data_IF_719157722055
#
_entry.id   IF_719157722055
#
_cell.length_a   1.000
_cell.length_b   1.000
_cell.length_c   1.000
_cell.angle_alpha   90.00
_cell.angle_beta   90.00
_cell.angle_gamma   90.00
#
_symmetry.space_group_name_H-M   'P 1'
#
loop_
_entity.id
_entity.type
_entity.pdbx_description
1 polymer ?
#
# COMPACT_ATOMS: atom_id res chain seq x y z
N UNK A 1 55.50 -48.48 28.47
CA UNK A 1 53.95 -49.27 28.13
C UNK A 1 53.00 -48.93 28.42
N UNK A 2 51.91 -47.09 28.18
CA UNK A 2 50.95 -47.06 28.55
C UNK A 2 50.83 -46.74 29.74
N UNK A 3 49.94 -45.53 30.20
CA UNK A 3 48.87 -44.92 29.73
C UNK A 3 48.72 -43.74 30.21
N UNK A 4 49.13 -42.23 29.12
CA UNK A 4 48.54 -41.13 29.32
C UNK A 4 46.60 -41.27 28.76
N UNK A 5 46.14 -40.94 29.29
CA UNK A 5 44.69 -40.60 29.36
C UNK A 5 44.20 -39.24 30.21
N UNK A 6 44.77 -38.14 29.54
CA UNK A 6 43.85 -36.89 30.20
C UNK A 6 42.23 -36.53 29.45
N UNK A 7 41.35 -36.91 30.53
CA UNK A 7 40.32 -37.24 30.06
C UNK A 7 39.60 -35.50 29.35
N UNK A 8 39.06 -35.66 28.41
CA UNK A 8 39.01 -34.44 27.87
C UNK A 8 37.63 -34.62 27.73
N UNK A 9 36.92 -33.50 28.90
CA UNK A 9 35.29 -33.39 28.86
C UNK A 9 35.26 -32.12 27.93
N UNK A 10 34.86 -32.40 26.95
CA UNK A 10 34.44 -31.74 26.01
C UNK A 10 32.98 -30.89 26.45
N UNK A 11 33.57 -29.67 26.67
CA UNK A 11 32.68 -28.72 26.87
C UNK A 11 31.87 -28.11 25.31
N UNK A 12 30.74 -28.95 25.31
CA UNK A 12 30.53 -28.56 24.00
C UNK A 12 29.26 -27.20 24.29
N UNK A 13 30.24 -25.71 24.04
CA UNK A 13 29.50 -24.72 24.23
C UNK A 13 28.17 -24.57 22.87
N UNK A 14 27.17 -24.90 23.20
CA UNK A 14 26.11 -24.16 22.58
C UNK A 14 25.51 -23.14 22.56
N UNK A 15 26.22 -21.98 21.19
CA UNK A 15 26.22 -20.73 21.50
C UNK A 15 24.93 -20.50 21.00
N UNK A 16 23.94 -20.41 21.63
CA UNK A 16 22.69 -20.12 21.84
C UNK A 16 22.84 -18.91 20.94
N UNK A 17 22.04 -18.38 19.77
CA UNK A 17 21.79 -17.24 19.34
C UNK A 17 20.94 -15.74 19.67
N UNK A 18 20.87 -15.34 20.85
CA UNK A 18 19.95 -14.68 21.14
C UNK A 18 19.91 -13.54 19.94
N UNK A 19 18.70 -13.82 19.76
CA UNK A 19 17.79 -12.64 18.38
C UNK A 19 17.91 -11.66 19.17
N UNK A 20 18.38 -10.43 18.72
CA UNK A 20 17.84 -9.26 19.66
C UNK A 20 16.97 -8.87 19.30
N UNK A 21 15.99 -8.76 20.82
CA UNK A 21 14.89 -7.81 20.70
C UNK A 21 14.99 -6.20 20.18
N UNK A 22 16.29 -5.95 19.91
CA UNK A 22 17.16 -4.16 19.93
C UNK A 22 15.83 -4.34 18.01
N UNK A 23 16.37 -5.23 17.43
CA UNK A 23 16.21 -5.03 16.17
C UNK A 23 14.93 -4.62 15.77
N UNK A 24 14.21 -5.09 16.07
CA UNK A 24 12.50 -5.25 16.06
C UNK A 24 11.98 -3.82 16.51
N UNK A 25 12.47 -2.38 17.25
CA UNK A 25 12.40 -1.75 17.84
C UNK A 25 13.14 -0.20 16.84
N UNK A 26 13.96 -0.93 16.13
CA UNK A 26 14.51 -0.02 15.06
C UNK A 26 13.74 0.27 14.02
N UNK A 27 13.47 -0.98 13.47
CA UNK A 27 12.76 -1.10 12.15
C UNK A 27 11.48 -0.23 12.57
N UNK A 28 11.32 -0.78 13.39
CA UNK A 28 9.37 0.01 13.67
C UNK A 28 9.61 1.32 13.79
N UNK A 29 10.70 1.94 14.56
CA UNK A 29 10.79 3.56 14.40
C UNK A 29 11.20 3.85 13.25
N UNK A 30 12.05 3.18 12.60
CA UNK A 30 12.13 3.92 10.97
C UNK A 30 11.19 3.79 10.24
N UNK A 31 10.26 2.56 10.34
CA UNK A 31 8.60 2.78 9.20
C UNK A 31 8.10 4.15 10.02
N UNK A 32 7.80 4.37 11.65
CA UNK A 32 7.57 5.32 11.95
C UNK A 32 7.63 6.80 11.51
N UNK A 33 8.88 6.86 11.57
CA UNK A 33 9.17 8.08 11.39
C UNK A 33 9.21 8.56 10.06
N UNK A 34 9.57 7.80 8.86
CA UNK A 34 9.68 8.20 7.41
C UNK A 34 8.09 8.18 7.15
N UNK A 35 7.03 7.40 7.66
CA UNK A 35 5.82 7.25 7.30
C UNK A 35 5.12 8.33 7.90
N UNK A 36 5.29 9.13 9.01
CA UNK A 36 4.84 10.53 9.58
C UNK A 36 5.49 11.60 8.42
N UNK A 37 6.54 11.35 8.14
CA UNK A 37 7.09 12.67 7.20
C UNK A 37 6.37 12.43 5.91
N UNK A 38 6.31 11.00 5.32
CA UNK A 38 5.31 11.19 4.33
C UNK A 38 3.94 11.38 4.10
N UNK A 39 3.43 10.80 4.82
CA UNK A 39 2.06 11.56 5.47
C UNK A 39 1.53 12.56 5.45
N UNK A 40 2.57 13.38 6.36
CA UNK A 40 2.43 14.60 6.37
C UNK A 40 2.54 15.56 4.97
N UNK A 41 3.23 14.97 4.20
CA UNK A 41 3.62 15.92 3.15
C UNK A 41 2.58 15.18 1.90
N UNK A 42 2.34 14.38 1.69
CA UNK A 42 1.61 13.86 0.50
C UNK A 42 -0.09 12.98 1.04
N UNK A 43 -0.67 13.09 2.41
CA UNK A 43 -1.74 12.19 2.53
C UNK A 43 -2.85 13.02 3.66
N UNK A 44 -2.27 14.02 4.17
CA UNK A 44 -2.93 14.60 5.88
C UNK A 44 -3.69 15.68 4.60
N UNK A 45 -3.81 15.89 3.48
CA UNK A 45 -4.56 17.03 3.18
C UNK A 45 -5.93 16.71 2.97
N UNK A 46 -5.97 15.06 2.39
CA UNK A 46 -7.54 15.21 2.45
C UNK A 46 -7.43 13.29 3.53
N UNK A 47 -6.69 13.47 4.07
CA UNK A 47 -6.91 12.20 5.30
C UNK A 47 -6.40 12.57 6.27
N UNK A 48 -6.25 14.25 6.81
CA UNK A 48 -6.08 14.82 7.86
C UNK A 48 -7.09 15.23 9.01
N UNK A 49 -7.01 16.19 9.62
CA UNK A 49 -8.07 17.01 11.24
C UNK A 49 -9.49 16.99 10.12
N UNK A 50 -9.04 18.50 9.62
CA UNK A 50 -10.24 19.49 8.22
C UNK A 50 -10.51 18.23 7.20
N UNK A 51 -10.15 17.42 6.50
CA UNK A 51 -10.68 16.64 5.57
C UNK A 51 -10.15 15.28 6.19
N UNK A 52 -11.60 14.41 5.84
CA UNK A 52 -11.53 12.89 6.42
C UNK A 52 -11.95 12.08 5.25
N UNK A 53 -11.04 11.79 3.98
CA UNK A 53 -11.95 11.20 3.30
C UNK A 53 -11.76 9.43 3.13
N UNK A 54 -12.68 9.03 2.76
CA UNK A 54 -13.64 7.66 3.39
C UNK A 54 -13.08 7.67 4.66
N UNK A 55 -13.15 8.27 5.77
CA UNK A 55 -13.36 7.84 7.10
C UNK A 55 -11.85 7.42 7.11
N UNK A 56 -10.78 8.03 6.92
CA UNK A 56 -9.54 7.94 6.90
C UNK A 56 -8.67 8.93 7.78
N UNK A 57 -7.78 8.63 8.60
CA UNK A 57 -6.91 9.72 9.17
C UNK A 57 -5.24 9.15 9.22
N UNK A 58 -4.68 10.03 8.85
CA UNK A 58 -2.80 9.60 8.75
C UNK A 58 -2.23 10.87 9.39
N UNK A 59 -2.71 11.46 9.93
CA UNK A 59 -2.42 12.24 11.29
C UNK A 59 -1.94 11.87 12.60
N UNK A 60 -2.48 10.69 12.94
CA UNK A 60 -2.62 10.17 14.08
C UNK A 60 -2.53 8.27 13.13
N UNK A 61 -1.79 8.03 12.96
CA UNK A 61 -1.50 6.58 12.29
C UNK A 61 -0.95 5.41 13.42
N UNK A 62 -1.76 4.47 13.06
CA UNK A 62 -1.65 3.81 13.99
C UNK A 62 -0.37 2.25 12.89
N UNK A 63 0.74 1.81 14.03
CA UNK A 63 1.69 1.25 13.91
C UNK A 63 2.07 0.38 14.50
N UNK A 64 0.77 -0.46 15.28
CA UNK A 64 0.51 -1.77 16.11
C UNK A 64 0.46 -3.03 14.64
N UNK A 65 1.29 -3.38 13.59
CA UNK A 65 0.58 -4.08 12.64
C UNK A 65 0.37 -5.68 13.28
N UNK A 66 0.81 -6.15 14.17
CA UNK A 66 -0.16 -7.27 14.81
C UNK A 66 -1.56 -7.05 15.04
N UNK A 67 -2.02 -6.49 14.95
CA UNK A 67 -3.69 -5.81 15.36
C UNK A 67 -4.25 -5.73 13.09
N UNK A 68 -5.38 -6.85 13.09
CA UNK A 68 -5.67 -7.02 11.60
C UNK A 68 -5.79 -6.01 11.25
N UNK A 69 -6.83 -5.22 11.69
CA UNK A 69 -7.28 -3.76 11.35
C UNK A 69 -6.13 -3.00 10.67
N UNK A 70 -5.31 -2.69 11.31
CA UNK A 70 -4.03 -1.41 11.62
C UNK A 70 -3.52 -2.47 10.36
N UNK A 71 -3.12 -3.74 10.36
CA UNK A 71 -2.51 -4.57 9.11
C UNK A 71 -2.97 -4.49 7.57
N UNK A 72 -4.24 -4.43 7.72
CA UNK A 72 -5.12 -4.26 6.30
C UNK A 72 -5.08 -2.98 5.76
N UNK A 73 -5.18 -2.07 6.72
CA UNK A 73 -5.19 -0.45 6.16
C UNK A 73 -3.68 -0.38 5.71
N UNK A 74 -2.10 -0.85 6.17
CA UNK A 74 -1.43 -0.90 5.99
C UNK A 74 -0.97 -1.08 4.41
N UNK A 75 -1.75 -2.52 4.30
CA UNK A 75 -1.92 -2.91 2.76
C UNK A 75 -2.59 -2.58 1.97
N UNK A 76 -3.55 -1.60 2.23
CA UNK A 76 -4.55 -1.31 1.53
C UNK A 76 -3.82 0.21 0.94
N UNK A 77 -2.84 0.98 2.12
CA UNK A 77 -1.73 2.13 1.67
C UNK A 77 -0.88 1.73 1.07
N UNK A 78 -0.28 0.79 1.13
CA UNK A 78 0.78 0.23 0.31
C UNK A 78 0.27 0.05 -1.88
N UNK A 79 -0.97 -0.43 -1.62
CA UNK A 79 -1.66 -0.85 -2.45
C UNK A 79 -1.78 0.63 -3.53
N UNK A 80 -2.57 1.45 -2.74
CA UNK A 80 -2.70 2.75 -3.32
C UNK A 80 -0.88 3.38 -3.69
N UNK A 81 -0.40 3.45 -2.55
CA UNK A 81 0.97 4.00 -3.41
C UNK A 81 1.70 3.31 -4.52
N UNK A 82 1.56 1.78 -4.84
CA UNK A 82 2.27 1.24 -5.67
C UNK A 82 1.94 1.52 -6.93
N UNK A 83 0.28 1.78 -6.91
CA UNK A 83 -0.25 2.36 -8.27
C UNK A 83 -0.13 3.16 -8.61
N UNK A 84 0.34 3.98 -7.75
CA UNK A 84 0.15 5.72 -7.50
C UNK A 84 -1.59 6.10 -7.93
N UNK A 85 -2.33 5.81 -7.33
CA UNK A 85 -3.61 6.35 -6.98
C UNK A 85 -3.48 7.06 -6.33
N UNK A 86 -2.70 7.05 -5.57
CA UNK A 86 -2.76 7.83 -4.39
C UNK A 86 -1.11 8.67 -4.28
N UNK A 87 -0.70 10.13 -3.91
CA UNK A 87 -1.82 11.28 -3.95
C UNK A 87 -2.52 11.24 -5.06
N UNK A 88 -3.66 11.37 -5.38
CA UNK A 88 -4.48 11.60 -6.66
C UNK A 88 -4.27 12.60 -7.68
N UNK A 89 -4.17 12.87 -8.87
CA UNK A 89 -3.85 13.33 -10.26
C UNK A 89 -3.83 14.87 -9.92
N UNK A 90 -5.03 14.91 -9.32
CA UNK A 90 -5.69 16.57 -9.45
C UNK A 90 -4.89 17.16 -8.04
N UNK A 91 -3.91 16.70 -6.71
CA UNK A 91 -2.95 17.22 -6.49
C UNK A 91 -1.48 17.38 -7.01
N UNK A 92 -1.23 18.48 -6.30
CA UNK A 92 0.20 18.87 -6.99
C UNK A 92 1.37 18.11 -6.70
N UNK A 93 1.11 17.86 -4.97
CA UNK A 93 2.48 17.34 -4.45
C UNK A 93 2.38 15.82 -4.21
N UNK A 94 3.11 15.03 -5.19
CA UNK A 94 2.97 13.59 -5.54
C UNK A 94 4.43 13.09 -5.02
N UNK A 95 4.04 12.24 -4.68
CA UNK A 95 5.89 11.62 -4.79
C UNK A 95 6.45 10.97 -5.59
N UNK A 96 7.75 11.43 -5.88
CA UNK A 96 8.42 11.03 -6.96
C UNK A 96 8.77 9.02 -6.69
N UNK A 97 8.64 8.52 -7.78
CA UNK A 97 8.96 7.06 -7.98
C UNK A 97 10.12 6.19 -6.75
N UNK A 98 11.39 7.22 -6.63
CA UNK A 98 12.19 6.84 -5.74
C UNK A 98 11.61 7.01 -4.09
N UNK A 99 11.05 8.09 -3.98
CA UNK A 99 10.06 8.20 -2.89
C UNK A 99 8.94 7.41 -2.50
N UNK A 100 8.47 7.00 -3.43
CA UNK A 100 7.33 5.87 -3.22
C UNK A 100 7.83 4.20 -3.18
N UNK A 101 8.96 4.00 -3.46
CA UNK A 101 9.93 2.32 -3.26
C UNK A 101 10.17 2.88 -2.60
N UNK A 102 10.98 3.53 -1.59
CA UNK A 102 11.40 3.88 -0.10
C UNK A 102 10.28 3.36 0.87
N UNK A 103 9.68 4.01 0.43
CA UNK A 103 7.89 3.66 1.37
C UNK A 103 7.56 2.76 1.60
N UNK A 104 7.38 2.26 0.25
CA UNK A 104 6.79 0.42 -0.05
C UNK A 104 7.56 -0.30 0.53
N UNK A 105 9.15 0.10 0.45
CA UNK A 105 10.25 -1.08 0.99
C UNK A 105 10.29 -1.27 2.86
N UNK A 106 10.08 0.08 2.91
CA UNK A 106 9.71 -0.40 4.95
C UNK A 106 8.12 -0.66 4.80
N UNK A 107 7.40 -0.56 4.67
CA UNK A 107 6.07 -1.04 4.50
C UNK A 107 6.07 -2.51 5.02
N UNK A 108 6.76 -2.93 3.17
CA UNK A 108 6.62 -4.49 3.35
C UNK A 108 7.81 -5.16 3.92
N UNK A 109 8.34 -4.74 4.22
CA UNK A 109 9.69 -4.95 5.17
C UNK A 109 9.12 -5.27 7.06
N UNK A 110 7.94 -4.49 7.29
CA UNK A 110 7.91 -4.68 8.46
C UNK A 110 6.51 -5.57 8.23
N UNK A 111 5.52 -5.43 7.63
CA UNK A 111 4.23 -6.37 7.58
C UNK A 111 5.56 -7.71 6.91
N UNK A 112 5.95 -7.84 6.36
CA UNK A 112 6.50 -9.62 6.35
C UNK A 112 6.67 -10.21 7.55
N UNK A 113 7.39 -9.02 9.01
CA UNK A 113 7.50 -9.48 10.00
C UNK A 113 6.67 -10.47 10.74
N UNK A 114 5.13 -10.51 10.13
CA UNK A 114 4.06 -10.46 10.78
C UNK A 114 3.35 -11.71 10.06
N UNK A 115 4.32 -12.27 8.54
CA UNK A 115 3.53 -12.69 7.72
C UNK A 115 2.70 -12.59 6.92
N UNK A 116 2.95 -11.21 7.07
CA UNK A 116 1.53 -10.21 6.07
C UNK A 116 2.35 -9.95 5.02
N UNK A 117 3.73 -10.16 4.65
CA UNK A 117 4.58 -9.51 3.75
C UNK A 117 4.00 -9.30 1.98
N UNK A 118 4.17 -8.12 1.28
CA UNK A 118 3.62 -7.60 0.13
C UNK A 118 4.47 -8.54 -1.15
N UNK A 119 5.95 -9.14 -0.50
CA UNK A 119 7.11 -9.14 -1.53
C UNK A 119 6.83 -9.09 -2.85
N UNK A 120 6.58 -7.90 -3.30
CA UNK A 120 6.10 -7.09 -4.18
C UNK A 120 7.46 -7.71 -5.35
N UNK A 121 8.77 -7.53 -5.37
CA UNK A 121 9.57 -8.03 -6.14
C UNK A 121 9.25 -9.46 -6.60
N UNK A 122 9.35 -10.73 -5.59
CA UNK A 122 9.22 -12.28 -5.81
C UNK A 122 7.49 -12.20 -6.44
N UNK A 123 6.69 -11.48 -6.01
CA UNK A 123 5.38 -11.95 -6.55
C UNK A 123 5.47 -11.08 -7.71
N UNK A 124 5.70 -9.60 -8.04
CA UNK A 124 6.05 -9.18 -8.99
C UNK A 124 6.58 -10.29 -10.95
N UNK A 125 7.51 -10.86 -10.09
CA UNK A 125 8.60 -11.74 -11.04
C UNK A 125 7.45 -13.18 -10.93
N UNK A 126 6.42 -13.43 -10.56
CA UNK A 126 5.42 -14.55 -11.26
C UNK A 126 4.69 -14.27 -11.88
N UNK A 127 4.30 -15.15 -12.85
CA UNK A 127 3.93 -15.76 -14.10
C UNK A 127 2.06 -14.89 -13.35
N UNK A 128 2.25 -15.95 -12.32
CA UNK A 128 0.10 -15.83 -12.08
C UNK A 128 0.34 -14.33 -11.16
N UNK A 129 0.98 -14.11 -10.91
CA UNK A 129 0.88 -12.30 -10.55
C UNK A 129 0.63 -11.44 -11.24
N UNK A 130 1.30 -11.52 -12.46
CA UNK A 130 1.20 -10.73 -13.44
C UNK A 130 -0.43 -10.61 -14.45
N UNK A 131 -1.16 -11.60 -13.65
CA UNK A 131 -2.51 -11.56 -13.82
C UNK A 131 -3.42 -11.70 -12.63
N UNK A 132 -3.27 -12.47 -11.72
CA UNK A 132 -4.55 -12.74 -10.62
C UNK A 132 -4.96 -11.63 -9.94
N UNK A 133 -4.29 -11.05 -8.92
CA UNK A 133 -4.59 -10.29 -7.87
C UNK A 133 -4.92 -8.45 -9.02
N UNK A 134 -3.49 -8.54 -9.63
CA UNK A 134 -3.06 -7.42 -10.36
C UNK A 134 -5.09 -7.45 -11.30
N UNK A 135 -5.55 -8.60 -12.00
CA UNK A 135 -6.63 -8.22 -12.74
C UNK A 135 -7.98 -7.92 -11.89
N UNK A 136 -8.10 -8.42 -10.49
CA UNK A 136 -9.27 -7.90 -9.37
C UNK A 136 -9.19 -6.43 -9.08
N UNK A 137 -7.44 -6.05 -9.12
CA UNK A 137 -7.18 -4.93 -8.61
C UNK A 137 -7.52 -3.84 -9.82
N UNK A 138 -6.92 -4.16 -10.99
CA UNK A 138 -6.91 -3.31 -11.86
C UNK A 138 -8.32 -3.40 -12.25
N UNK A 139 -9.20 -4.69 -12.56
CA UNK A 139 -10.54 -4.43 -12.92
C UNK A 139 -11.02 -3.04 -11.89
N UNK A 140 -10.64 -3.72 -10.89
CA UNK A 140 -11.45 -2.66 -9.63
C UNK A 140 -10.92 -0.92 -10.37
N UNK A 141 -9.62 -1.06 -11.01
CA UNK A 141 -9.38 0.59 -11.33
C UNK A 141 -10.23 0.93 -12.29
N UNK A 142 -10.13 -0.10 -13.11
CA UNK A 142 -10.63 0.15 -14.64
C UNK A 142 -11.86 0.68 -14.33
N UNK A 143 -12.81 -0.26 -13.77
CA UNK A 143 -14.13 -0.22 -13.24
C UNK A 143 -14.28 1.76 -12.51
N UNK A 144 -13.57 1.91 -11.58
CA UNK A 144 -13.69 2.88 -11.22
C UNK A 144 -13.32 4.12 -12.16
N UNK A 145 -12.52 3.86 -12.79
CA UNK A 145 -11.88 5.24 -14.26
C UNK A 145 -13.10 5.02 -14.83
N UNK A 146 -13.53 3.74 -15.56
CA UNK A 146 -14.35 3.84 -16.33
C UNK A 146 -15.83 5.13 -16.11
N UNK A 147 -16.20 4.55 -14.60
CA UNK A 147 -17.26 5.03 -13.84
C UNK A 147 -16.78 6.62 -14.00
N UNK A 148 -15.60 7.12 -13.54
CA UNK A 148 -15.20 9.06 -13.76
C UNK A 148 -15.28 9.44 -14.94
N UNK A 149 -14.75 8.43 -16.04
CA UNK A 149 -14.90 8.54 -17.68
C UNK A 149 -15.85 8.72 -18.37
N UNK A 150 -17.03 7.55 -17.62
CA UNK A 150 -18.46 8.01 -18.12
C UNK A 150 -18.90 9.25 -17.47
N UNK A 151 -19.05 9.47 -16.64
CA UNK A 151 -18.78 10.66 -15.66
C UNK A 151 -18.56 12.14 -16.28
N UNK A 152 -17.58 12.48 -16.53
CA UNK A 152 -16.91 12.64 -17.36
C UNK A 152 -17.34 13.57 -18.91
N UNK A 153 -17.57 12.08 -20.06
CA UNK A 153 -18.56 11.97 -20.82
C UNK A 153 -19.86 12.90 -20.31
N UNK A 154 -20.87 11.99 -19.40
CA UNK A 154 -21.97 12.87 -19.72
C UNK A 154 -21.96 14.12 -18.90
N UNK A 155 -21.02 14.44 -18.58
CA UNK A 155 -20.98 15.98 -17.82
C UNK A 155 -20.36 17.02 -18.97
N UNK A 156 -20.23 16.23 -19.63
CA UNK A 156 -19.92 17.10 -21.26
C UNK A 156 -20.90 17.12 -22.03
N UNK A 157 -21.88 16.29 -22.45
CA UNK A 157 -23.08 15.67 -23.04
C UNK A 157 -24.39 16.65 -22.60
N UNK A 158 -23.74 17.76 -21.66
CA UNK A 158 -24.85 18.35 -20.75
C UNK A 158 -24.86 20.35 -21.47
N UNK A 159 -24.32 20.12 -22.34
CA UNK A 159 -24.80 21.55 -23.21
C UNK A 159 -25.30 21.17 -24.63
N UNK A 160 -25.88 20.77 -25.54
CA UNK A 160 -26.30 21.08 -26.94
C UNK A 160 -28.07 20.39 -27.14
N UNK A 161 -28.46 21.17 -26.60
CA UNK A 161 -29.54 21.93 -27.35
C UNK A 161 -30.32 21.33 -28.69
N UNK A 162 -30.17 19.98 -29.28
CA UNK A 162 -30.81 19.28 -30.49
C UNK A 162 -31.71 18.69 -30.28
N UNK A 163 -32.15 17.44 -29.29
CA UNK A 163 -33.00 16.44 -29.17
C UNK A 163 -34.43 16.65 -29.12
N UNK A 164 -34.71 17.88 -29.48
CA UNK A 164 -36.19 18.47 -29.29
C UNK A 164 -36.87 18.79 -30.88
N UNK A 165 -36.00 18.31 -31.52
CA UNK A 165 -36.38 18.35 -33.12
C UNK A 165 -37.13 17.25 -33.75
N UNK A 166 -35.89 16.56 -33.34
CA UNK A 166 -35.90 14.69 -34.04
C UNK A 166 -37.16 13.49 -33.35
N UNK A 167 -37.20 14.19 -31.88
CA UNK A 167 -38.59 13.42 -31.31
C UNK A 167 -39.48 13.85 -31.68
N UNK A 168 -39.99 14.18 -32.59
CA UNK A 168 -41.64 14.88 -32.63
C UNK A 168 -41.88 14.23 -34.32
N UNK A 169 -41.05 13.66 -34.83
CA UNK A 169 -40.96 12.34 -36.58
C UNK A 169 -41.49 10.85 -36.37
N UNK A 170 -41.54 10.71 -34.74
CA UNK A 170 -41.26 9.34 -34.56
C UNK A 170 -42.82 9.00 -33.80
N UNK A 171 -43.46 9.61 -33.36
CA UNK A 171 -44.96 9.71 -32.67
C UNK A 171 -45.60 10.51 -32.68
N UNK A 172 -45.88 10.89 -34.22
CA UNK A 172 -47.12 11.68 -34.27
C UNK A 172 -47.66 11.60 -35.96
N UNK A 173 -48.53 10.32 -35.83
CA UNK A 173 -50.01 10.12 -36.11
C UNK A 173 -50.04 9.01 -36.57
#
# INVERSE_FOLDING_TARGET
MLLTFVSSIGMNLILARTVSADETTNTRDELAKFSKAFFSKYCTQCHGSEAQEADIRFDKPSFDLKDAATSDLWARIFAQVQFAEMPPEDVDDRPTAHEREQFLTLIDRELSRYGRGMNVKEKMLLPEYGSGQTLASAARYLQRNLGKALRSATSFVGQDRWRSAAWRQIHGS
#
